data_IF_729608144287
#
_entry.id   IF_729608144287
#
_cell.length_a   1.000
_cell.length_b   1.000
_cell.length_c   1.000
_cell.angle_alpha   90.00
_cell.angle_beta   90.00
_cell.angle_gamma   90.00
#
_symmetry.space_group_name_H-M   'P 1'
#
loop_
_entity.id
_entity.type
_entity.pdbx_description
1 polymer ?
#
# COMPACT_ATOMS: atom_id res chain seq x y z
N UNK A 1 30.06 -4.11 -3.89
CA UNK A 1 28.77 -3.79 -3.28
C UNK A 1 27.17 -4.21 -3.79
N UNK A 2 26.70 -4.68 -2.96
CA UNK A 2 25.77 -5.37 -3.62
C UNK A 2 24.59 -4.47 -4.38
N UNK A 3 24.36 -5.23 -5.35
CA UNK A 3 23.67 -4.20 -6.31
C UNK A 3 21.75 -4.64 -6.20
N UNK A 4 21.22 -4.22 -5.28
CA UNK A 4 19.83 -3.60 -4.82
C UNK A 4 19.22 -3.86 -6.04
N UNK A 5 18.14 -4.30 -6.45
CA UNK A 5 17.64 -4.10 -7.63
C UNK A 5 16.13 -3.35 -7.33
N UNK A 6 16.04 -1.81 -7.87
CA UNK A 6 14.84 -1.18 -7.64
C UNK A 6 13.65 -1.89 -7.20
N UNK A 7 13.01 -3.15 -7.27
CA UNK A 7 12.11 -4.03 -7.12
C UNK A 7 12.06 -4.01 -5.01
N UNK A 8 13.47 -4.66 -4.83
CA UNK A 8 13.58 -4.80 -3.59
C UNK A 8 13.27 -3.63 -3.06
N UNK A 9 13.68 -2.41 -2.79
CA UNK A 9 13.95 -1.17 -2.72
C UNK A 9 12.49 -1.17 -2.11
N UNK A 10 11.50 -1.26 -3.09
CA UNK A 10 10.23 -1.06 -3.20
C UNK A 10 9.50 -1.88 -2.36
N UNK A 11 9.70 -3.02 -2.81
CA UNK A 11 9.47 -4.25 -1.34
C UNK A 11 9.37 -3.68 0.05
N UNK A 12 10.66 -3.34 0.49
CA UNK A 12 11.16 -3.08 1.82
C UNK A 12 10.59 -1.60 2.30
N UNK A 13 10.36 -0.95 1.49
CA UNK A 13 9.39 0.78 1.43
C UNK A 13 7.90 0.32 1.92
N UNK A 14 7.10 -0.67 1.05
CA UNK A 14 5.86 -1.41 1.46
C UNK A 14 5.91 -1.74 3.04
N UNK A 15 6.94 -3.20 3.03
CA UNK A 15 6.84 -3.80 3.87
C UNK A 15 6.68 -2.59 5.33
N UNK A 16 7.84 -1.75 5.23
CA UNK A 16 7.85 -0.91 6.46
C UNK A 16 6.87 0.01 6.66
N UNK A 17 6.13 0.42 5.77
CA UNK A 17 4.73 1.08 5.77
C UNK A 17 3.56 0.41 6.08
N UNK A 18 3.26 -1.27 6.07
CA UNK A 18 2.12 -1.83 6.74
C UNK A 18 2.70 -1.85 7.64
N UNK A 19 3.63 -2.53 8.21
CA UNK A 19 3.78 -3.18 9.45
C UNK A 19 3.84 -1.66 10.56
N UNK A 20 4.59 -0.46 9.94
CA UNK A 20 4.26 0.70 10.81
C UNK A 20 2.67 0.97 10.65
N UNK A 21 1.58 0.90 9.88
CA UNK A 21 -0.12 1.15 10.01
C UNK A 21 -0.33 -0.38 11.22
N UNK A 22 0.48 -1.76 10.64
CA UNK A 22 0.06 -2.47 11.86
C UNK A 22 -1.16 -2.86 12.54
N UNK A 23 -2.29 -3.46 11.61
CA UNK A 23 -3.84 -3.08 11.87
C UNK A 23 -4.20 -4.35 12.64
N UNK A 24 -3.01 -5.22 12.88
CA UNK A 24 -3.22 -6.64 13.90
C UNK A 24 -2.50 -6.66 14.68
N UNK A 25 -1.47 -5.30 14.99
CA UNK A 25 -0.71 -5.76 16.59
C UNK A 25 0.56 -6.39 16.30
N UNK A 26 0.86 -7.28 15.31
CA UNK A 26 1.86 -8.03 15.19
C UNK A 26 3.27 -7.88 14.93
N UNK A 27 3.50 -6.63 14.35
CA UNK A 27 4.60 -6.09 13.58
C UNK A 27 5.80 -6.07 14.24
N UNK A 28 6.18 -6.33 15.40
CA UNK A 28 6.91 -6.41 16.20
C UNK A 28 7.16 -8.06 16.74
N UNK A 29 6.41 -8.55 16.39
CA UNK A 29 6.52 -10.34 16.27
C UNK A 29 6.85 -11.14 15.09
N UNK A 30 6.42 -10.45 13.88
CA UNK A 30 6.42 -11.24 12.49
C UNK A 30 6.35 -9.59 11.34
N UNK A 31 7.33 -10.29 10.74
CA UNK A 31 7.78 -8.72 10.07
C UNK A 31 7.24 -9.14 8.57
N UNK A 32 6.60 -10.27 8.80
CA UNK A 32 6.20 -10.72 7.08
C UNK A 32 4.91 -11.00 6.99
N UNK A 33 3.62 -10.67 8.33
CA UNK A 33 2.54 -10.71 8.04
C UNK A 33 1.83 -10.30 7.44
N UNK A 34 2.03 -8.85 6.88
CA UNK A 34 1.22 -8.35 5.72
C UNK A 34 2.00 -8.26 4.29
N UNK A 35 2.75 -9.42 3.89
CA UNK A 35 3.61 -9.48 2.75
C UNK A 35 2.62 -9.99 1.82
N UNK A 36 1.20 -10.69 2.42
CA UNK A 36 0.31 -11.22 1.21
C UNK A 36 -0.51 -10.03 0.71
N UNK A 37 -0.28 -8.78 1.06
CA UNK A 37 -1.08 -7.44 0.26
C UNK A 37 -0.04 -6.52 -0.47
N UNK A 38 1.48 -7.29 -0.83
CA UNK A 38 2.33 -6.92 -1.53
C UNK A 38 1.76 -6.63 -2.72
N UNK A 39 1.91 -7.75 -3.48
CA UNK A 39 1.78 -8.29 -4.99
C UNK A 39 0.13 -7.55 -5.48
N UNK A 40 -0.62 -7.48 -4.65
CA UNK A 40 -1.91 -7.17 -5.25
C UNK A 40 -1.93 -5.31 -4.79
N UNK A 41 -1.50 -4.67 -4.31
CA UNK A 41 -1.35 -3.54 -3.70
C UNK A 41 0.07 -3.07 -5.21
N UNK A 42 0.94 -3.45 -5.38
CA UNK A 42 1.95 -3.05 -6.43
C UNK A 42 1.12 -2.85 -7.60
N UNK A 43 0.42 -4.01 -8.04
CA UNK A 43 -0.24 -4.18 -9.12
C UNK A 43 -1.33 -2.70 -9.34
N UNK A 44 -1.98 -2.38 -8.56
CA UNK A 44 -2.81 -1.15 -8.03
C UNK A 44 -2.17 -0.04 -8.29
N UNK A 45 -1.17 0.13 -7.66
CA UNK A 45 -0.32 1.56 -7.40
C UNK A 45 0.69 1.77 -9.28
N UNK A 46 0.90 0.76 -9.42
CA UNK A 46 1.47 0.59 -11.03
C UNK A 46 0.49 0.98 -11.89
N UNK A 47 -0.91 0.82 -11.74
CA UNK A 47 -2.18 0.77 -12.68
C UNK A 47 -2.75 2.18 -12.74
N UNK A 48 -1.94 3.24 -11.67
CA UNK A 48 -2.37 4.44 -11.25
C UNK A 48 -3.94 4.55 -10.76
N UNK A 49 -4.21 3.33 -10.10
CA UNK A 49 -5.80 3.63 -9.34
C UNK A 49 -5.88 4.38 -8.00
N UNK A 50 -7.23 4.78 -7.92
CA UNK A 50 -7.48 5.90 -6.81
C UNK A 50 -7.54 5.50 -5.77
N UNK A 51 -7.50 6.58 -4.98
CA UNK A 51 -7.58 6.55 -3.29
C UNK A 51 -8.43 5.46 -2.88
N UNK A 52 -9.66 5.65 -3.48
CA UNK A 52 -11.15 5.05 -3.35
C UNK A 52 -11.12 3.15 -3.57
N UNK A 53 -10.20 3.03 -4.63
CA UNK A 53 -9.69 1.23 -5.30
C UNK A 53 -8.85 0.78 -4.05
N UNK A 54 -7.66 1.49 -3.27
CA UNK A 54 -6.45 1.32 -2.85
C UNK A 54 -7.32 0.91 -1.13
N UNK A 55 -8.48 2.22 -0.59
CA UNK A 55 -8.90 1.94 0.33
C UNK A 55 -10.13 1.12 0.74
N UNK A 56 -10.76 0.29 -0.17
CA UNK A 56 -11.74 -0.48 -0.41
C UNK A 56 -10.42 -1.71 -0.38
N UNK A 57 -9.68 -1.54 -1.05
CA UNK A 57 -8.95 -2.98 -0.83
C UNK A 57 -8.29 -3.23 0.24
N UNK A 58 -8.13 -2.42 0.99
CA UNK A 58 -7.12 -2.41 2.78
C UNK A 58 -8.35 -2.55 3.51
N UNK A 59 -9.72 -2.24 3.36
CA UNK A 59 -11.09 -2.51 3.73
C UNK A 59 -11.24 -3.99 3.53
N UNK A 60 -11.36 -4.18 2.30
CA UNK A 60 -11.79 -5.88 2.27
C UNK A 60 -10.89 -6.72 2.86
N UNK A 61 -9.41 -6.71 2.56
CA UNK A 61 -8.46 -7.26 3.48
C UNK A 61 -8.49 -7.76 5.11
N UNK A 62 -8.66 -6.65 5.41
CA UNK A 62 -8.86 -6.27 7.12
C UNK A 62 -10.65 -7.08 7.46
N UNK A 63 -11.62 -6.80 6.72
CA UNK A 63 -12.42 -7.74 7.39
C UNK A 63 -12.70 -8.96 6.67
N UNK A 64 -12.41 -9.79 5.71
CA UNK A 64 -12.93 -10.67 5.00
C UNK A 64 -11.47 -12.02 4.93
N UNK A 65 -9.99 -10.90 4.80
CA UNK A 65 -8.90 -12.10 5.32
C UNK A 65 -8.13 -11.95 6.43
N UNK A 66 -8.28 -10.88 7.31
CA UNK A 66 -7.78 -10.65 8.45
C UNK A 66 -9.02 -10.81 9.88
N UNK A 67 -10.44 -10.75 8.96
CA UNK A 67 -11.64 -10.95 10.47
C UNK A 67 -11.66 -9.62 11.66
N UNK A 68 -11.12 -8.53 11.16
CA UNK A 68 -11.01 -7.29 12.19
C UNK A 68 -12.23 -6.29 11.56
N UNK A 69 -12.29 -5.36 12.11
CA UNK A 69 -13.21 -4.64 12.26
C UNK A 69 -12.52 -3.53 11.08
N UNK A 70 -12.43 -3.26 10.11
CA UNK A 70 -11.83 -1.99 9.47
C UNK A 70 -12.37 -0.69 9.51
N UNK A 71 -13.34 -0.04 10.39
CA UNK A 71 -13.90 0.87 10.93
C UNK A 71 -12.89 1.61 11.63
N UNK A 72 -12.13 0.75 12.16
CA UNK A 72 -11.29 0.86 13.39
C UNK A 72 -9.84 1.52 12.75
N UNK A 73 -9.47 0.99 11.84
CA UNK A 73 -8.12 0.50 11.45
C UNK A 73 -7.80 1.68 10.14
N UNK A 74 -8.93 3.13 9.70
CA UNK A 74 -8.30 4.50 8.82
C UNK A 74 -7.78 3.92 7.73
N UNK A 75 -8.18 3.04 6.92
CA UNK A 75 -8.07 2.27 5.40
C UNK A 75 -7.71 3.87 4.69
N UNK A 76 -8.63 4.46 4.68
CA UNK A 76 -8.63 5.31 3.85
C UNK A 76 -7.36 6.37 4.00
N UNK A 77 -7.02 6.79 5.23
CA UNK A 77 -5.52 7.64 5.51
C UNK A 77 -4.38 6.48 5.36
N UNK A 78 -4.49 5.39 5.35
CA UNK A 78 -3.16 4.29 4.92
C UNK A 78 -3.25 4.39 3.45
N UNK A 79 -4.64 4.10 2.58
CA UNK A 79 -4.59 4.75 0.74
C UNK A 79 -3.59 6.24 0.91
N UNK A 80 -3.89 6.99 0.97
CA UNK A 80 -3.58 8.26 1.04
C UNK A 80 -1.96 7.83 1.55
N UNK A 81 -1.65 7.61 1.98
CA UNK A 81 -0.29 7.59 2.87
C UNK A 81 0.55 6.90 1.57
N UNK A 82 -0.34 5.52 1.08
CA UNK A 82 0.56 4.65 0.01
C UNK A 82 0.53 5.70 -1.60
N UNK A 83 -0.59 5.85 -1.79
CA UNK A 83 -0.76 6.71 -2.66
C UNK A 83 0.78 8.22 -2.59
N UNK A 84 0.93 8.96 -1.88
CA UNK A 84 1.85 9.85 -1.84
C UNK A 84 3.54 8.84 -1.47
N UNK A 85 3.40 8.38 -1.03
CA UNK A 85 4.81 7.62 -1.28
C UNK A 85 5.00 7.06 -2.68
N UNK A 86 4.42 6.37 -3.27
CA UNK A 86 4.70 5.53 -4.53
C UNK A 86 4.79 7.24 -5.41
N UNK A 87 4.19 8.03 -5.09
CA UNK A 87 3.99 9.33 -5.98
C UNK A 87 5.86 9.97 -5.92
N UNK A 88 6.12 9.32 -4.85
CA UNK A 88 7.41 9.83 -4.40
C UNK A 88 8.61 8.95 -5.01
N UNK A 89 8.37 8.06 -5.07
CA UNK A 89 9.41 6.53 -5.02
C UNK A 89 9.09 6.29 -6.96
N UNK A 90 7.85 6.76 -7.54
CA UNK A 90 7.72 6.40 -9.23
C UNK A 90 7.80 7.81 -9.98
N UNK A 91 8.83 8.36 -10.34
CA UNK A 91 8.97 9.47 -10.89
C UNK A 91 8.11 9.34 -12.37
N UNK A 92 7.38 8.46 -12.70
CA UNK A 92 7.16 8.56 -14.38
C UNK A 92 5.66 9.59 -13.78
N UNK A 93 5.38 10.94 -14.50
CA UNK A 93 4.37 11.08 -14.34
C UNK A 93 3.19 11.00 -15.07
N UNK A 94 2.01 10.18 -14.64
CA UNK A 94 0.41 11.23 -14.85
C UNK A 94 0.31 11.75 -15.90
N UNK A 95 0.98 11.74 -17.07
CA UNK A 95 0.87 12.33 -18.45
C UNK A 95 -0.86 11.92 -19.03
N UNK A 96 -1.95 12.35 -18.55
CA UNK A 96 -3.11 11.79 -18.54
C UNK A 96 -4.27 12.48 -18.22
N UNK A 97 -4.01 13.20 -16.99
CA UNK A 97 -5.36 14.06 -16.10
C UNK A 97 -5.60 15.14 -17.09
N UNK A 98 -6.32 14.93 -17.89
CA UNK A 98 -6.90 16.23 -18.97
C UNK A 98 -8.36 16.90 -17.97
N UNK A 99 -8.04 17.97 -17.11
CA UNK A 99 -9.21 18.47 -16.38
C UNK A 99 -10.24 18.82 -17.47
N UNK A 100 -11.81 18.03 -17.29
CA UNK A 100 -13.08 18.41 -17.38
C UNK A 100 -13.22 19.49 -17.69
N UNK A 101 -13.87 20.31 -18.71
CA UNK A 101 -13.97 21.75 -18.50
C UNK A 101 -15.12 21.64 -17.78
#
# INVERSE_FOLDING_TARGET
MPTWTPSAVLFDNLRYLLNEWDPIGVADLSHDEYDCMFAPLFQRLRRGTTRAEIGEFLWYELEDHFGLDPADHQTDAMADRLIAWWSAVDPAPHAGRTPAT
#
